data_IF_188249104293
#
_entry.id   IF_188249104293
#
_cell.length_a   1.000
_cell.length_b   1.000
_cell.length_c   1.000
_cell.angle_alpha   90.00
_cell.angle_beta   90.00
_cell.angle_gamma   90.00
#
_symmetry.space_group_name_H-M   'P 1'
#
loop_
_entity.id
_entity.type
_entity.pdbx_description
1 polymer ?
#
# COMPACT_ATOMS: atom_id res chain seq x y z
N UNK A 1 1.28 24.10 -2.84
CA UNK A 1 1.70 22.59 -2.03
C UNK A 1 0.91 21.61 -3.62
N UNK A 2 1.34 20.57 -3.81
CA UNK A 2 0.43 19.63 -4.84
C UNK A 2 -0.27 18.96 -3.85
N UNK A 3 -1.28 18.79 -4.39
CA UNK A 3 -2.55 18.16 -3.58
C UNK A 3 -2.24 16.69 -3.54
N UNK A 4 -2.91 16.00 -2.39
CA UNK A 4 -2.39 14.84 -2.21
C UNK A 4 -3.69 13.69 -3.33
N UNK A 5 -3.45 12.76 -3.70
CA UNK A 5 -4.00 11.95 -4.79
C UNK A 5 -4.16 10.51 -4.80
N UNK A 6 -2.86 10.08 -3.89
CA UNK A 6 -2.98 9.07 -3.27
C UNK A 6 -3.03 8.63 -1.99
N UNK A 7 -3.59 7.80 -1.85
CA UNK A 7 -4.16 6.74 -0.24
C UNK A 7 -3.02 5.64 -0.27
N UNK A 8 -1.70 4.96 0.46
CA UNK A 8 -1.38 4.39 0.57
C UNK A 8 -1.43 3.90 2.00
N UNK A 9 -1.60 2.33 1.87
CA UNK A 9 -2.30 1.81 3.24
C UNK A 9 -0.69 0.55 3.50
N UNK A 10 -0.26 0.64 4.64
CA UNK A 10 1.01 -0.01 4.85
C UNK A 10 0.22 -1.14 6.06
N UNK A 11 0.93 -2.49 5.72
CA UNK A 11 0.84 -3.38 6.96
C UNK A 11 1.32 -4.50 6.19
N UNK A 12 1.56 -5.69 7.51
CA UNK A 12 1.97 -6.84 6.57
C UNK A 12 1.13 -7.74 6.07
N UNK A 13 1.40 -9.06 5.91
CA UNK A 13 -0.08 -10.11 5.76
C UNK A 13 -1.28 -9.87 6.79
N UNK A 14 -2.30 -9.89 6.26
CA UNK A 14 -3.80 -10.08 7.06
C UNK A 14 -3.72 -8.85 7.54
N UNK A 15 -3.14 -8.13 7.46
CA UNK A 15 -3.41 -6.42 8.52
C UNK A 15 -4.60 -5.55 8.16
N UNK A 16 -5.54 -6.14 7.02
CA UNK A 16 -6.74 -5.91 6.79
C UNK A 16 -6.75 -4.75 5.84
N UNK A 17 -5.20 -4.61 5.06
CA UNK A 17 -5.72 -3.47 3.55
C UNK A 17 -6.08 -3.61 2.81
N UNK A 18 -6.22 -5.01 1.89
CA UNK A 18 -7.53 -4.56 0.49
C UNK A 18 -8.65 -4.60 1.06
N UNK A 19 -9.45 -5.22 2.82
CA UNK A 19 -10.88 -4.99 3.15
C UNK A 19 -10.67 -3.23 3.24
N UNK A 20 -9.77 -2.63 3.76
CA UNK A 20 -9.75 -0.94 4.35
C UNK A 20 -9.70 -0.54 2.81
N UNK A 21 -9.01 -0.96 1.72
CA UNK A 21 -9.18 -0.07 0.69
C UNK A 21 -10.46 -0.23 -0.61
N UNK A 22 -11.01 -1.29 -0.06
CA UNK A 22 -12.31 -1.34 -0.65
C UNK A 22 -13.22 -0.44 -0.33
N UNK A 23 -13.29 -0.28 1.18
CA UNK A 23 -14.21 0.51 1.84
C UNK A 23 -13.82 1.53 1.83
N UNK A 24 -12.64 2.43 1.94
CA UNK A 24 -12.32 3.41 1.54
C UNK A 24 -12.92 4.26 0.04
N UNK A 25 -12.58 3.15 -0.99
CA UNK A 25 -13.29 3.54 -2.43
C UNK A 25 -14.60 3.67 -2.23
N UNK A 26 -15.32 2.17 -1.46
CA UNK A 26 -17.08 2.84 -1.50
C UNK A 26 -17.80 3.88 -0.78
N UNK A 27 -16.67 4.05 0.02
CA UNK A 27 -17.69 5.15 1.06
C UNK A 27 -17.60 6.24 0.22
N UNK A 28 -15.81 6.92 -0.09
CA UNK A 28 -15.85 7.92 -0.93
C UNK A 28 -16.38 8.10 -2.20
N UNK A 29 -16.31 7.08 -2.85
CA UNK A 29 -16.73 6.77 -4.32
C UNK A 29 -18.79 6.98 -3.83
N UNK A 30 -19.12 6.70 -2.82
CA UNK A 30 -20.69 7.42 -2.84
C UNK A 30 -21.06 8.97 -1.98
N UNK A 31 -19.75 9.33 -1.34
CA UNK A 31 -19.71 11.20 -0.91
C UNK A 31 -19.34 11.47 -2.81
N UNK A 32 -19.50 10.71 -3.70
CA UNK A 32 -19.27 11.88 -5.16
C UNK A 32 -17.92 12.09 -5.25
N UNK A 33 -16.72 11.51 -4.57
CA UNK A 33 -14.99 11.61 -5.17
C UNK A 33 -15.56 10.60 -6.33
N UNK A 34 -14.47 11.20 -7.07
CA UNK A 34 -13.80 10.25 -8.51
C UNK A 34 -13.26 9.53 -8.01
N UNK A 35 -13.00 8.17 -7.02
CA UNK A 35 -12.25 7.24 -6.46
C UNK A 35 -11.47 6.32 -7.34
N UNK A 36 -10.71 5.63 -7.29
CA UNK A 36 -10.17 4.27 -7.91
C UNK A 36 -9.26 3.54 -6.91
N UNK A 37 -9.47 2.34 -6.92
CA UNK A 37 -8.45 1.36 -6.63
C UNK A 37 -7.53 0.63 -6.92
N UNK A 38 -6.47 0.66 -6.52
CA UNK A 38 -5.29 0.60 -7.37
C UNK A 38 -4.47 -1.18 -6.77
N UNK A 39 -5.09 -2.02 -7.32
CA UNK A 39 -4.92 -3.78 -6.65
C UNK A 39 -3.63 -4.10 -6.91
N UNK A 40 -3.19 -4.88 -6.15
CA UNK A 40 -1.54 -5.15 -6.49
C UNK A 40 -1.53 -6.46 -7.46
N UNK A 41 -0.32 -5.69 -8.30
CA UNK A 41 0.02 -6.51 -9.28
C UNK A 41 0.77 -8.23 -9.42
N UNK A 42 1.06 -8.55 -8.02
CA UNK A 42 1.96 -9.94 -8.03
C UNK A 42 -0.22 -10.90 -7.11
N UNK A 43 -1.24 -9.86 -7.09
CA UNK A 43 -2.11 -10.46 -6.56
C UNK A 43 -2.60 -12.18 -7.35
N UNK A 44 -2.49 -11.73 -9.20
CA UNK A 44 -3.06 -12.83 -10.04
C UNK A 44 -1.59 -13.65 -9.66
N UNK A 45 -0.47 -14.20 -9.14
CA UNK A 45 0.51 -14.87 -9.46
C UNK A 45 -0.03 -15.33 -8.28
N UNK A 46 -0.49 -15.20 -7.00
CA UNK A 46 -1.07 -16.03 -5.91
C UNK A 46 -2.08 -17.31 -6.44
N UNK A 47 -2.60 -17.02 -7.47
CA UNK A 47 -3.55 -18.54 -8.32
C UNK A 47 -3.01 -19.14 -9.14
N UNK A 48 -1.93 -18.94 -9.58
CA UNK A 48 -0.71 -19.54 -10.16
C UNK A 48 0.17 -19.97 -9.06
N UNK A 49 1.15 -21.09 -8.89
CA UNK A 49 2.15 -21.34 -8.57
C UNK A 49 3.49 -20.75 -9.13
N UNK A 50 3.31 -19.55 -9.45
CA UNK A 50 4.36 -18.45 -9.39
C UNK A 50 4.84 -17.83 -8.14
N UNK A 51 6.24 -18.26 -7.99
CA UNK A 51 6.92 -17.06 -6.76
C UNK A 51 7.51 -15.95 -7.68
N UNK A 52 7.76 -14.67 -6.94
CA UNK A 52 8.58 -13.95 -7.57
C UNK A 52 10.17 -14.30 -7.77
N UNK A 53 10.79 -14.27 -8.49
CA UNK A 53 12.69 -14.49 -8.47
C UNK A 53 13.22 -13.47 -8.94
N UNK A 54 14.44 -13.36 -8.62
CA UNK A 54 15.35 -12.07 -9.35
C UNK A 54 14.94 -10.49 -9.04
N UNK A 55 14.67 -10.79 -10.86
CA UNK A 55 13.78 -9.10 -10.93
C UNK A 55 12.65 -9.23 -11.25
N UNK A 56 12.38 -9.89 -11.12
CA UNK A 56 10.36 -9.78 -10.99
C UNK A 56 9.70 -9.25 -9.99
N UNK A 57 10.30 -8.56 -8.87
CA UNK A 57 9.97 -7.44 -7.64
C UNK A 57 10.01 -5.95 -8.76
N UNK A 58 11.18 -6.07 -8.75
CA UNK A 58 11.42 -4.42 -9.99
C UNK A 58 10.51 -4.44 -11.23
N UNK A 59 9.75 -5.54 -11.51
CA UNK A 59 8.83 -5.76 -12.75
C UNK A 59 7.54 -5.78 -12.24
N UNK A 60 7.18 -6.00 -11.33
CA UNK A 60 6.24 -5.79 -10.25
C UNK A 60 6.06 -4.27 -10.07
N UNK A 61 7.36 -3.83 -9.42
CA UNK A 61 6.67 -2.45 -8.73
C UNK A 61 6.72 -1.50 -10.29
N UNK A 62 7.33 -1.62 -11.35
CA UNK A 62 7.44 -0.80 -12.51
C UNK A 62 6.04 -0.99 -12.70
N UNK A 63 4.85 -1.95 -12.88
CA UNK A 63 3.47 -2.78 -13.27
C UNK A 63 2.89 -1.45 -11.99
N UNK A 64 3.33 -1.58 -11.37
CA UNK A 64 2.50 -0.58 -10.00
C UNK A 64 2.08 0.68 -10.69
N UNK A 65 3.38 1.07 -10.72
CA UNK A 65 3.73 2.33 -11.12
C UNK A 65 3.01 2.87 -11.97
N UNK A 66 2.84 2.36 -13.36
CA UNK A 66 2.07 2.39 -14.54
C UNK A 66 0.46 2.21 -14.31
N UNK A 67 0.37 1.42 -12.89
CA UNK A 67 -1.16 1.42 -12.93
C UNK A 67 -1.33 2.79 -12.15
N UNK A 68 -1.07 2.84 -11.16
CA UNK A 68 -0.88 4.48 -10.87
C UNK A 68 -1.02 5.69 -11.47
N UNK A 69 -0.19 5.99 -11.92
CA UNK A 69 0.20 7.17 -12.97
C UNK A 69 -1.03 6.56 -14.13
N UNK A 70 -1.09 5.70 -14.96
CA UNK A 70 -2.61 6.39 -15.94
C UNK A 70 -3.95 6.48 -15.09
N UNK A 71 -3.97 6.42 -14.05
CA UNK A 71 -5.24 6.92 -14.11
C UNK A 71 -5.04 8.60 -13.12
N UNK A 72 -3.85 8.64 -11.94
CA UNK A 72 -3.43 9.99 -12.05
C UNK A 72 -3.40 11.10 -13.03
N UNK A 73 -2.74 10.44 -14.59
CA UNK A 73 -2.96 11.55 -15.43
C UNK A 73 -4.27 11.79 -16.09
N UNK A 74 -5.07 10.41 -16.12
CA UNK A 74 -6.84 10.31 -16.82
C UNK A 74 -7.60 11.55 -15.67
N UNK A 75 -6.69 11.80 -14.59
CA UNK A 75 -7.91 12.84 -13.58
C UNK A 75 -8.69 12.48 -13.06
N UNK A 76 -8.17 11.41 -12.23
CA UNK A 76 -8.72 10.83 -11.04
C UNK A 76 -8.48 11.87 -10.20
N UNK A 77 -9.97 11.63 -8.98
CA UNK A 77 -9.54 12.39 -7.76
C UNK A 77 -8.37 11.81 -6.90
N UNK A 78 -8.70 10.85 -6.54
CA UNK A 78 -7.86 9.58 -5.57
C UNK A 78 -8.09 8.41 -6.17
N UNK A 79 -6.78 8.26 -5.70
CA UNK A 79 -6.38 6.58 -6.12
C UNK A 79 -6.11 6.16 -4.48
N UNK A 80 -6.34 4.94 -3.90
CA UNK A 80 -6.31 4.29 -3.05
C UNK A 80 -5.22 2.76 -3.54
N UNK A 81 -4.42 2.59 -2.42
CA UNK A 81 -3.27 1.60 -3.25
C UNK A 81 -2.99 0.22 -1.83
N UNK A 82 -3.69 -0.67 -1.71
CA UNK A 82 -3.18 -1.60 -1.12
C UNK A 82 -1.74 -2.19 -0.98
N UNK A 83 -0.97 -2.17 -1.99
CA UNK A 83 0.66 -2.37 -2.42
C UNK A 83 1.25 -1.35 -2.82
N UNK A 84 1.23 -0.16 -1.86
CA UNK A 84 2.24 0.80 -2.46
C UNK A 84 3.54 0.39 -2.36
N UNK A 85 4.37 1.33 -3.40
CA UNK A 85 5.66 0.91 -3.73
C UNK A 85 7.02 1.08 -2.94
N UNK A 86 6.64 1.54 -1.85
CA UNK A 86 7.46 1.57 -0.39
C UNK A 86 7.09 0.85 0.22
N UNK A 87 6.16 -0.52 0.19
CA UNK A 87 5.73 -1.27 0.49
C UNK A 87 6.60 -2.65 -0.39
N UNK A 88 6.57 -2.98 -1.52
CA UNK A 88 6.70 -3.32 -2.55
C UNK A 88 8.82 -3.34 -2.22
N UNK A 89 9.07 -2.42 -2.30
CA UNK A 89 10.65 -2.06 -1.59
C UNK A 89 10.74 -2.60 -0.33
N UNK A 90 10.03 -2.48 0.73
CA UNK A 90 10.16 -3.07 2.05
C UNK A 90 10.28 -4.95 1.23
N UNK A 91 9.43 -5.53 0.64
CA UNK A 91 9.76 -7.09 1.16
C UNK A 91 10.78 -7.27 -0.36
N UNK A 92 11.19 -6.62 -0.82
CA UNK A 92 12.30 -6.59 -2.12
C UNK A 92 13.70 -6.62 -0.82
N UNK A 93 13.46 -5.84 -0.08
CA UNK A 93 14.80 -5.98 0.81
C UNK A 93 14.51 -6.67 1.97
N UNK A 94 13.68 -7.12 2.28
CA UNK A 94 13.36 -8.28 3.60
C UNK A 94 13.74 -9.48 2.70
N UNK A 95 13.55 -9.74 1.66
CA UNK A 95 14.08 -10.95 0.98
C UNK A 95 15.06 -11.09 0.25
N UNK A 96 15.83 -9.45 0.63
CA UNK A 96 17.47 -9.65 -0.39
C UNK A 96 17.07 -9.75 -1.77
N UNK A 97 16.25 -9.02 -2.23
CA UNK A 97 16.30 -9.88 -3.81
C UNK A 97 17.05 -8.66 -4.71
N UNK A 98 17.59 -8.85 -5.94
CA UNK A 98 18.37 -7.87 -6.73
C UNK A 98 17.54 -6.17 -7.20
N UNK A 99 18.68 -5.69 -7.24
CA UNK A 99 17.35 -4.17 -7.83
C UNK A 99 17.00 -3.42 -6.49
N UNK A 100 16.77 -3.50 -5.67
CA UNK A 100 15.69 -3.11 -4.14
C UNK A 100 16.29 -2.02 -4.37
N UNK A 101 17.46 -1.55 -4.21
CA UNK A 101 17.70 0.44 -4.16
C UNK A 101 17.36 0.88 -5.45
N UNK A 102 16.93 0.48 -6.53
CA UNK A 102 16.78 1.02 -7.63
C UNK A 102 14.97 1.31 -7.77
N UNK A 103 14.40 0.00 -6.89
CA UNK A 103 12.88 -0.10 -6.48
C UNK A 103 12.49 1.19 -5.36
N UNK A 104 13.56 1.70 -4.52
CA UNK A 104 13.55 2.66 -3.62
C UNK A 104 13.73 4.05 -4.28
N UNK A 105 14.89 3.98 -5.05
CA UNK A 105 14.78 5.86 -5.93
C UNK A 105 13.45 5.91 -6.76
N UNK A 106 13.11 4.53 -7.58
CA UNK A 106 11.54 4.77 -8.13
C UNK A 106 10.49 5.00 -7.12
N UNK A 107 10.24 4.23 -6.35
CA UNK A 107 9.59 4.68 -4.74
C UNK A 107 9.33 6.15 -4.71
N UNK A 108 10.23 6.74 -4.06
CA UNK A 108 10.86 7.85 -3.64
C UNK A 108 10.74 8.85 -4.74
N UNK A 109 11.27 9.08 -6.10
CA UNK A 109 10.65 9.32 -7.18
C UNK A 109 9.40 9.73 -7.37
N UNK A 110 8.44 9.03 -7.29
CA UNK A 110 7.39 8.45 -7.82
C UNK A 110 6.32 9.69 -6.34
N UNK A 111 6.94 9.33 -5.40
CA UNK A 111 6.14 10.38 -4.31
C UNK A 111 6.33 11.69 -4.62
N UNK A 112 7.80 11.91 -4.96
CA UNK A 112 8.13 13.22 -5.16
C UNK A 112 6.98 14.09 -6.17
N UNK A 113 6.69 13.16 -7.53
CA UNK A 113 5.96 13.63 -8.52
C UNK A 113 4.49 13.24 -7.73
N UNK A 114 4.09 12.63 -7.07
CA UNK A 114 2.43 12.68 -6.23
C UNK A 114 2.80 12.44 -4.93
N UNK A 115 2.74 13.48 -4.31
CA UNK A 115 2.37 12.92 -3.16
C UNK A 115 1.72 12.11 -2.43
N UNK A 116 1.30 11.47 -1.29
CA UNK A 116 0.81 10.48 -0.90
C UNK A 116 0.73 10.92 0.93
N UNK A 117 -0.99 10.12 1.09
CA UNK A 117 -1.43 10.03 2.53
C UNK A 117 -1.20 8.89 2.77
N UNK A 118 -0.31 8.51 3.88
CA UNK A 118 0.24 7.31 4.36
C UNK A 118 -0.34 6.66 5.47
N UNK A 119 -1.23 5.51 5.42
CA UNK A 119 -1.53 4.99 6.48
C UNK A 119 -1.28 3.87 7.01
N UNK A 120 -0.61 3.68 8.45
CA UNK A 120 -0.66 2.47 8.29
C UNK A 120 -1.77 1.63 9.26
N UNK A 121 -2.18 0.52 8.78
CA UNK A 121 -3.33 -0.56 9.24
C UNK A 121 -2.99 -1.46 10.49
N UNK A 122 -3.53 -0.74 11.58
CA UNK A 122 -3.32 -2.09 12.41
C UNK A 122 -3.85 -2.60 12.48
N UNK A 123 -3.28 -4.03 12.65
CA UNK A 123 -3.96 -5.66 12.59
C UNK A 123 -4.67 -5.57 14.35
N UNK A 124 -5.62 -6.34 13.38
CA UNK A 124 -6.25 -7.58 15.08
C UNK A 124 -6.33 -8.94 14.85
N UNK A 125 -5.53 -9.34 15.89
CA UNK A 125 -5.02 -10.48 16.01
C UNK A 125 -5.59 -11.96 15.25
N UNK A 126 -6.94 -11.92 15.98
CA UNK A 126 -8.28 -12.71 15.81
C UNK A 126 -9.20 -12.42 14.51
N UNK A 127 -8.52 -12.00 13.70
CA UNK A 127 -9.05 -11.82 12.55
C UNK A 127 -7.68 -12.26 11.25
N UNK A 128 -6.79 -13.33 12.78
CA UNK A 128 -5.59 -13.31 10.89
C UNK A 128 -5.90 -14.79 10.12
N UNK A 129 -5.13 -15.27 9.39
CA UNK A 129 -6.06 -16.18 8.57
C UNK A 129 -5.10 -16.83 8.04
N UNK A 130 -4.00 -18.18 8.29
CA UNK A 130 -2.69 -18.32 7.77
C UNK A 130 -2.97 -18.90 6.61
N UNK A 131 -4.53 -19.31 6.14
CA UNK A 131 -4.88 -20.22 5.00
C UNK A 131 -4.16 -19.30 3.84
N UNK A 132 -3.41 -19.69 3.03
CA UNK A 132 -2.89 -19.50 1.45
C UNK A 132 -1.27 -17.80 2.31
N UNK A 133 -1.10 -17.96 3.15
CA UNK A 133 0.04 -17.10 3.53
C UNK A 133 1.23 -17.82 3.36
N UNK A 134 1.92 -17.35 3.75
CA UNK A 134 3.70 -17.74 3.81
C UNK A 134 3.78 -17.18 5.28
N UNK A 135 4.04 -16.08 6.26
CA UNK A 135 3.85 -15.92 6.91
C UNK A 135 2.76 -16.29 8.16
N UNK A 136 3.67 -16.89 9.31
CA UNK A 136 2.82 -16.76 10.52
C UNK A 136 2.40 -15.61 11.55
N UNK A 137 1.43 -15.88 12.71
CA UNK A 137 1.01 -14.16 13.54
C UNK A 137 1.89 -13.58 13.87
N UNK A 138 2.91 -14.26 14.75
CA UNK A 138 4.03 -13.96 14.89
C UNK A 138 4.87 -12.93 14.03
N UNK A 139 5.55 -13.63 12.83
CA UNK A 139 6.20 -13.16 11.90
C UNK A 139 5.82 -11.90 11.09
N UNK A 140 4.39 -12.07 11.10
CA UNK A 140 3.36 -11.07 10.77
C UNK A 140 3.32 -9.52 11.40
N UNK A 141 3.43 -9.82 12.54
CA UNK A 141 3.43 -8.76 13.89
C UNK A 141 5.34 -8.10 13.47
N UNK A 142 6.22 -9.17 13.49
CA UNK A 142 7.09 -8.57 13.11
C UNK A 142 8.03 -7.96 11.87
N UNK A 143 6.95 -8.11 11.31
CA UNK A 143 7.26 -7.83 9.59
C UNK A 143 6.61 -6.54 9.75
N UNK A 144 5.70 -6.00 10.62
CA UNK A 144 5.00 -5.02 10.75
C UNK A 144 5.54 -3.76 11.52
N UNK A 145 6.48 -4.13 12.69
CA UNK A 145 7.39 -3.28 12.93
C UNK A 145 8.75 -2.58 12.34
N UNK A 146 8.92 -3.63 11.17
CA UNK A 146 9.92 -3.53 10.36
C UNK A 146 9.74 -2.58 9.30
N UNK A 147 7.90 -2.85 8.56
CA UNK A 147 7.35 -1.76 7.51
C UNK A 147 7.27 -0.35 8.56
N UNK A 148 7.29 -0.31 9.40
CA UNK A 148 7.58 1.01 10.11
C UNK A 148 8.32 1.34 10.48
N UNK A 149 9.74 0.58 10.58
CA UNK A 149 10.94 1.53 10.78
C UNK A 149 11.52 1.61 9.28
N UNK A 150 10.89 1.36 8.70
CA UNK A 150 11.43 1.34 6.76
C UNK A 150 10.85 2.75 6.57
N UNK A 151 9.51 2.87 6.59
CA UNK A 151 8.77 4.28 6.99
C UNK A 151 9.57 4.99 7.65
N UNK A 152 9.92 5.35 8.95
CA UNK A 152 10.98 6.24 9.50
C UNK A 152 12.01 6.39 9.25
N UNK A 153 12.93 5.42 8.38
CA UNK A 153 14.13 5.23 8.02
C UNK A 153 14.07 6.19 6.49
N UNK A 154 12.92 6.14 5.96
CA UNK A 154 13.25 7.04 4.43
C UNK A 154 12.27 8.14 4.77
N UNK A 155 12.55 8.81 5.95
CA UNK A 155 11.73 9.95 6.67
C UNK A 155 10.04 10.12 5.88
N UNK A 156 9.67 9.19 5.41
CA UNK A 156 7.64 8.96 4.71
C UNK A 156 7.08 9.17 6.26
N UNK A 157 6.08 10.24 6.30
CA UNK A 157 5.22 10.34 7.07
C UNK A 157 4.25 9.29 7.14
N UNK A 158 3.80 8.57 7.91
CA UNK A 158 2.17 7.97 8.17
C UNK A 158 1.67 8.16 9.75
N UNK A 159 0.19 7.74 9.98
CA UNK A 159 -0.35 7.73 10.81
C UNK A 159 -1.08 6.47 10.69
N UNK A 160 -0.88 5.35 12.52
CA UNK A 160 -1.54 4.63 12.41
C UNK A 160 -3.18 4.38 12.91
N UNK A 161 -4.09 3.56 12.45
CA UNK A 161 -5.60 3.43 12.26
C UNK A 161 -5.23 1.83 12.52
N UNK A 162 -6.50 1.57 13.49
CA UNK A 162 -6.99 0.57 13.59
C UNK A 162 -7.92 -0.04 12.55
N UNK A 163 -7.93 -1.67 11.89
CA UNK A 163 -8.33 -2.02 11.04
C UNK A 163 -10.18 -2.27 11.38
N UNK A 164 -10.15 -2.02 12.61
CA UNK A 164 -11.49 -1.85 13.21
C UNK A 164 -11.82 -1.10 12.83
N UNK A 165 -11.78 0.34 13.01
CA UNK A 165 -11.99 1.89 12.66
C UNK A 165 -12.07 2.38 11.74
N UNK A 166 -13.01 1.20 10.61
CA UNK A 166 -13.25 2.02 9.42
C UNK A 166 -13.47 3.29 8.68
N UNK A 167 -14.78 3.90 9.65
CA UNK A 167 -15.27 5.25 9.29
C UNK A 167 -14.04 6.36 9.60
N UNK A 168 -14.14 5.89 10.88
CA UNK A 168 -12.73 6.91 11.52
C UNK A 168 -11.08 7.32 10.41
N UNK A 169 -11.03 6.14 9.81
CA UNK A 169 -10.09 5.76 8.73
C UNK A 169 -10.49 6.82 7.55
N UNK A 170 -11.64 6.47 6.98
CA UNK A 170 -12.30 7.28 6.28
C UNK A 170 -12.43 9.03 6.26
N UNK A 171 -12.79 9.56 7.48
CA UNK A 171 -13.04 10.49 8.46
C UNK A 171 -12.02 11.26 8.12
N UNK A 172 -10.84 10.63 8.13
CA UNK A 172 -9.45 10.88 8.52
C UNK A 172 -9.17 11.33 7.00
N UNK A 173 -9.14 10.68 6.33
CA UNK A 173 -8.55 11.17 5.09
C UNK A 173 -9.30 11.91 4.31
N UNK A 174 -10.63 11.88 4.10
CA UNK A 174 -11.09 13.12 3.72
C UNK A 174 -11.02 14.59 4.77
N UNK A 175 -10.45 14.98 5.79
CA UNK A 175 -10.09 16.20 6.51
C UNK A 175 -8.60 16.20 5.66
N UNK A 176 -7.58 14.84 5.24
CA UNK A 176 -6.40 15.47 4.71
C UNK A 176 -6.64 15.56 3.18
N UNK A 177 -7.89 15.05 2.58
CA UNK A 177 -7.82 15.00 1.05
C UNK A 177 -8.56 16.62 1.01
N UNK A 178 -8.20 18.07 0.68
CA UNK A 178 -8.51 19.06 -0.10
C UNK A 178 -8.98 19.03 -1.04
N UNK A 179 -10.43 18.31 -1.49
CA UNK A 179 -10.98 18.55 -2.47
C UNK A 179 -11.29 20.19 -3.37
#
# INVERSE_FOLDING_TARGET
MNRIRRINLFSGACGGKSITATNVRAQLGFRGYDIELVDEVIKDWTYIPRIPKDCDSFYLQAGQIQKEDIRLRAGVDLIVSDSPLLLQYFYAWYHKVPLQDGMLSAANEFERLYPSLNIFIEREDKFYNEVGRYEKLDEAKRIDDLIKDVLIKNKTSFVSLSCLDQDGIVEYIVSEVSL
#
